data_IF_469942605715
#
_entry.id   IF_469942605715
#
_cell.length_a   1.000
_cell.length_b   1.000
_cell.length_c   1.000
_cell.angle_alpha   90.00
_cell.angle_beta   90.00
_cell.angle_gamma   90.00
#
_symmetry.space_group_name_H-M   'P 1'
#
loop_
_entity.id
_entity.type
_entity.pdbx_description
1 polymer ?
#
# COMPACT_ATOMS: atom_id res chain seq x y z
N UNK A 1 29.30 12.97 4.33
CA UNK A 1 30.56 14.00 3.25
C UNK A 1 30.59 13.61 2.00
N UNK A 2 30.49 12.43 1.22
CA UNK A 2 30.05 12.56 -0.28
C UNK A 2 29.03 13.86 -0.91
N UNK A 3 28.11 13.65 -0.25
CA UNK A 3 27.05 14.41 -0.60
C UNK A 3 27.06 15.65 -1.00
N UNK A 4 27.54 16.02 0.25
CA UNK A 4 28.36 17.60 0.58
C UNK A 4 29.69 17.80 -0.70
N UNK A 5 30.22 17.14 -0.53
CA UNK A 5 31.65 16.97 -1.76
C UNK A 5 31.00 17.11 -3.30
N UNK A 6 30.10 16.56 -3.65
CA UNK A 6 29.30 16.22 -4.65
C UNK A 6 28.37 17.79 -5.02
N UNK A 7 28.29 18.47 -4.02
CA UNK A 7 27.08 19.65 -3.68
C UNK A 7 25.67 19.13 -4.03
N UNK A 8 25.38 17.88 -3.27
CA UNK A 8 24.31 17.58 -3.57
C UNK A 8 23.33 17.58 -2.41
N UNK A 9 21.94 17.73 -2.78
CA UNK A 9 20.67 18.02 -1.74
C UNK A 9 20.41 16.04 -1.35
N UNK A 10 19.84 15.83 -0.09
CA UNK A 10 19.23 14.76 -0.09
C UNK A 10 17.57 14.75 0.42
N UNK A 11 16.59 14.72 -0.01
CA UNK A 11 15.43 14.67 0.58
C UNK A 11 14.43 13.09 0.78
N UNK A 12 14.67 12.92 2.40
CA UNK A 12 13.72 11.92 2.32
C UNK A 12 12.52 11.77 2.72
N UNK A 13 11.65 10.97 1.79
CA UNK A 13 10.45 11.33 1.90
C UNK A 13 9.83 9.86 2.55
N UNK A 14 9.36 10.11 3.64
CA UNK A 14 8.88 8.99 4.29
C UNK A 14 7.09 9.66 5.14
N UNK A 15 6.58 9.43 6.32
CA UNK A 15 5.51 9.43 6.79
C UNK A 15 4.91 10.67 5.80
N UNK A 16 5.29 11.81 5.63
CA UNK A 16 4.61 12.93 4.86
C UNK A 16 3.83 12.19 3.54
N UNK A 17 4.64 11.34 2.71
CA UNK A 17 4.20 11.02 1.31
C UNK A 17 3.13 9.83 1.41
N UNK A 18 3.45 8.85 3.09
CA UNK A 18 2.63 8.05 3.60
C UNK A 18 0.86 8.55 3.96
N UNK A 19 0.82 9.51 4.06
CA UNK A 19 -0.50 10.52 4.47
C UNK A 19 -1.14 10.74 3.17
N UNK A 20 -0.36 11.88 2.22
CA UNK A 20 -0.31 12.70 1.29
C UNK A 20 -0.06 11.74 0.20
N UNK A 21 -0.01 10.76 -0.13
CA UNK A 21 0.19 10.07 -2.14
C UNK A 21 0.01 8.81 -1.50
N UNK A 22 0.78 8.20 -1.16
CA UNK A 22 1.32 6.58 -1.23
C UNK A 22 -0.04 5.67 -0.86
N UNK A 23 -0.76 5.73 -0.15
CA UNK A 23 -1.86 5.28 0.11
C UNK A 23 -2.96 5.66 -0.76
N UNK A 24 -2.99 6.82 -1.50
CA UNK A 24 -4.02 6.97 -2.95
C UNK A 24 -3.45 6.52 -4.22
N UNK A 25 -2.17 6.85 -4.17
CA UNK A 25 -1.16 5.81 -5.35
C UNK A 25 -1.74 3.84 -5.34
N UNK A 26 -1.45 3.67 -3.99
CA UNK A 26 -1.76 2.32 -3.76
C UNK A 26 -3.54 2.33 -4.49
N UNK A 27 -4.53 3.04 -3.69
CA UNK A 27 -5.46 2.46 -3.89
C UNK A 27 -6.27 2.71 -5.36
N UNK A 28 -5.44 4.08 -6.09
CA UNK A 28 -5.34 3.76 -7.37
C UNK A 28 -5.06 2.39 -8.08
N UNK A 29 -4.00 2.01 -7.72
CA UNK A 29 -3.43 0.77 -8.76
C UNK A 29 -4.42 -0.07 -8.51
N UNK A 30 -5.15 -0.28 -7.12
CA UNK A 30 -5.98 -1.33 -6.88
C UNK A 30 -7.26 -0.90 -7.39
N UNK A 31 -7.99 0.21 -8.09
CA UNK A 31 -9.10 0.39 -8.39
C UNK A 31 -9.94 0.41 -7.57
N UNK A 32 -10.07 0.44 -6.31
CA UNK A 32 -10.64 1.37 -5.02
C UNK A 32 -11.50 1.84 -5.74
N UNK A 33 -12.90 1.99 -5.07
CA UNK A 33 -13.97 2.91 -5.13
C UNK A 33 -14.38 3.19 -4.00
N UNK A 34 -15.20 3.86 -3.91
CA UNK A 34 -15.53 4.65 -2.94
C UNK A 34 -14.64 4.99 -1.52
N UNK A 35 -13.64 5.22 -1.51
CA UNK A 35 -12.35 5.27 -0.51
C UNK A 35 -12.30 6.14 0.28
N UNK A 36 -12.09 5.69 1.49
CA UNK A 36 -12.00 6.48 3.10
C UNK A 36 -10.49 6.30 3.27
N UNK A 37 -10.23 7.32 4.33
CA UNK A 37 -8.90 7.11 5.28
C UNK A 37 -9.24 5.73 6.19
N UNK A 38 -8.23 4.86 5.90
CA UNK A 38 -7.99 3.66 7.09
C UNK A 38 -7.45 4.32 8.34
N UNK A 39 -6.53 4.70 8.27
CA UNK A 39 -6.29 4.91 9.44
C UNK A 39 -6.06 6.70 10.02
N UNK A 40 -7.03 7.41 10.52
CA UNK A 40 -7.03 8.89 10.34
C UNK A 40 -5.80 9.60 11.35
N UNK A 41 -4.97 10.16 10.83
CA UNK A 41 -4.27 10.87 11.90
C UNK A 41 -4.24 12.35 11.92
N UNK A 42 -5.35 12.81 11.25
CA UNK A 42 -5.69 14.40 10.74
C UNK A 42 -6.77 14.91 10.63
N UNK A 43 -7.73 15.21 10.95
CA UNK A 43 -8.79 15.86 10.59
C UNK A 43 -9.66 16.96 11.15
N UNK A 44 -10.18 17.66 9.78
CA UNK A 44 -10.73 19.25 10.34
C UNK A 44 -11.71 19.26 9.95
N UNK A 45 -12.55 20.57 9.61
CA UNK A 45 -13.61 20.52 9.02
C UNK A 45 -13.37 20.92 7.35
N UNK A 46 -12.58 20.66 6.88
CA UNK A 46 -12.05 20.79 5.40
C UNK A 46 -11.22 19.59 5.03
N UNK A 47 -10.42 18.63 5.52
CA UNK A 47 -9.13 17.47 5.20
C UNK A 47 -9.91 16.32 6.49
N UNK A 48 -9.52 15.08 5.94
CA UNK A 48 -9.41 13.99 6.72
C UNK A 48 -8.40 13.16 6.34
N UNK A 49 -7.21 13.19 6.98
CA UNK A 49 -5.85 12.69 6.37
C UNK A 49 -5.67 11.49 7.46
N UNK A 50 -4.55 10.66 6.64
CA UNK A 50 -3.73 9.78 7.20
C UNK A 50 -3.69 8.08 6.58
N UNK A 51 -3.09 7.37 7.08
CA UNK A 51 -2.59 6.22 6.65
C UNK A 51 -3.82 5.14 6.37
N UNK A 52 -3.17 4.88 4.82
CA UNK A 52 -3.94 3.67 4.18
C UNK A 52 -5.03 4.08 3.92
N UNK A 53 -5.85 3.58 2.78
CA UNK A 53 -7.23 3.53 1.98
C UNK A 53 -7.84 2.31 1.85
N UNK A 54 -9.52 2.43 2.47
CA UNK A 54 -10.45 1.22 1.77
C UNK A 54 -11.38 1.88 1.58
N UNK A 55 -11.87 0.94 0.58
CA UNK A 55 -12.92 1.21 -0.43
C UNK A 55 -13.52 -0.17 -0.47
N UNK A 56 -14.52 -0.18 -1.91
CA UNK A 56 -14.88 -1.26 -2.70
C UNK A 56 -13.69 -1.76 -3.99
N UNK A 57 -14.04 -3.13 -3.76
CA UNK A 57 -12.89 -3.92 -5.02
C UNK A 57 -13.69 -3.39 -6.56
N UNK A 58 -12.86 -3.56 -7.35
CA UNK A 58 -13.73 -3.09 -8.59
C UNK A 58 -15.03 -4.33 -9.36
N UNK A 59 -14.72 -5.40 -8.37
CA UNK A 59 -15.88 -6.40 -8.61
C UNK A 59 -15.22 -7.52 -7.42
N UNK A 60 -16.55 -7.80 -6.81
CA UNK A 60 -16.47 -9.15 -5.96
C UNK A 60 -15.79 -10.27 -6.51
N UNK A 61 -14.66 -11.40 -5.89
CA UNK A 61 -14.10 -11.94 -6.02
C UNK A 61 -14.14 -13.00 -4.76
N UNK A 62 -13.65 -14.47 -4.87
CA UNK A 62 -12.62 -14.87 -4.14
C UNK A 62 -11.37 -14.03 -3.40
N UNK A 63 -10.68 -14.92 -2.28
CA UNK A 63 -9.80 -14.64 -1.86
C UNK A 63 -8.76 -15.05 -2.22
N UNK A 64 -8.60 -15.91 -3.13
CA UNK A 64 -7.75 -16.68 -3.98
C UNK A 64 -7.62 -15.50 -5.19
N UNK A 65 -8.91 -15.30 -5.57
CA UNK A 65 -8.87 -14.32 -7.36
C UNK A 65 -8.08 -12.49 -6.84
N UNK A 66 -8.55 -12.33 -5.30
CA UNK A 66 -8.22 -11.04 -4.92
C UNK A 66 -6.70 -11.43 -4.97
N UNK A 67 -5.71 -12.12 -4.37
CA UNK A 67 -4.61 -12.47 -4.35
C UNK A 67 -3.58 -12.61 -5.59
N UNK A 68 -4.31 -12.90 -6.54
CA UNK A 68 -4.01 -13.11 -8.15
C UNK A 68 -3.86 -11.69 -8.37
N UNK A 69 -5.28 -11.16 -8.41
CA UNK A 69 -5.72 -9.73 -8.80
C UNK A 69 -4.56 -8.52 -8.39
N UNK A 70 -3.79 -8.91 -6.85
CA UNK A 70 -2.85 -7.83 -6.38
C UNK A 70 -1.57 -8.41 -6.89
N UNK A 71 -1.02 -9.70 -6.59
CA UNK A 71 0.23 -10.12 -7.61
C UNK A 71 0.17 -9.51 -9.04
N UNK A 72 -0.67 -9.66 -9.74
CA UNK A 72 -0.47 -9.15 -11.09
C UNK A 72 -0.61 -7.29 -11.03
N UNK A 73 -1.14 -6.60 -10.29
CA UNK A 73 -1.25 -5.36 -10.33
C UNK A 73 -0.09 -4.76 -9.91
N UNK A 74 0.51 -5.28 -8.19
CA UNK A 74 1.45 -4.79 -8.77
C UNK A 74 2.90 -5.31 -8.69
N UNK A 75 2.62 -6.42 -9.72
CA UNK A 75 3.73 -7.00 -10.77
C UNK A 75 4.96 -8.00 -9.07
N UNK A 76 4.19 -8.87 -8.65
CA UNK A 76 4.84 -9.16 -7.46
C UNK A 76 4.79 -10.83 -8.15
N UNK A 77 5.71 -11.19 -7.60
CA UNK A 77 6.29 -13.16 -7.94
C UNK A 77 5.86 -13.50 -6.70
N UNK A 78 4.98 -13.45 -6.18
CA UNK A 78 4.37 -14.50 -4.74
C UNK A 78 3.77 -13.01 -3.58
N UNK A 79 2.51 -13.75 -2.88
CA UNK A 79 2.04 -12.95 -1.84
C UNK A 79 1.69 -14.33 -1.02
N UNK A 80 1.78 -13.37 0.48
CA UNK A 80 1.11 -14.80 1.41
C UNK A 80 -0.15 -14.65 1.80
N UNK A 81 -1.10 -15.17 1.65
CA UNK A 81 -2.33 -15.15 2.60
C UNK A 81 -3.00 -15.79 3.80
N UNK A 82 -3.64 -14.86 4.84
CA UNK A 82 -4.20 -15.52 5.84
C UNK A 82 -6.01 -15.19 5.72
N UNK A 83 -6.63 -16.51 5.98
CA UNK A 83 -7.69 -16.94 5.74
C UNK A 83 -7.94 -17.94 4.72
N UNK A 84 -9.62 -17.67 4.25
CA UNK A 84 -10.15 -19.11 3.86
C UNK A 84 -9.75 -18.67 2.07
N UNK A 85 -8.97 -19.06 1.51
CA UNK A 85 -9.17 -18.76 -0.09
C UNK A 85 -10.29 -18.88 -1.00
N UNK A 86 -11.24 -19.56 -0.52
CA UNK A 86 -12.72 -19.23 -1.18
C UNK A 86 -13.81 -18.66 -0.34
N UNK A 87 -13.24 -17.60 0.15
CA UNK A 87 -14.06 -16.53 0.95
C UNK A 87 -14.20 -15.87 -0.16
N UNK A 88 -15.37 -14.80 -0.03
CA UNK A 88 -15.57 -13.81 -1.19
C UNK A 88 -15.02 -12.53 -0.41
N UNK A 89 -14.56 -11.82 -0.74
CA UNK A 89 -14.20 -10.16 -0.61
C UNK A 89 -14.53 -9.32 -1.54
N UNK A 90 -15.11 -8.02 -0.90
CA UNK A 90 -15.81 -6.91 -2.01
C UNK A 90 -14.96 -5.69 -1.78
N UNK A 91 -14.86 -5.43 -0.14
CA UNK A 91 -14.22 -4.26 0.86
C UNK A 91 -12.90 -4.55 1.17
N UNK A 92 -11.82 -4.08 0.15
CA UNK A 92 -10.52 -4.19 0.52
C UNK A 92 -9.97 -2.68 1.25
N UNK A 93 -9.05 -2.83 2.27
CA UNK A 93 -8.00 -2.04 2.96
C UNK A 93 -6.73 -2.24 2.31
N UNK A 94 -5.85 -1.39 1.77
CA UNK A 94 -4.67 -1.02 1.36
C UNK A 94 -3.63 -0.32 2.26
N UNK A 95 -2.51 -1.11 2.83
CA UNK A 95 -1.95 0.02 3.35
C UNK A 95 -0.35 -0.18 3.15
N UNK A 96 0.22 0.35 2.04
CA UNK A 96 1.63 -0.27 2.34
C UNK A 96 2.61 0.78 3.01
N UNK A 97 3.70 -0.60 3.30
CA UNK A 97 4.67 -0.30 4.16
C UNK A 97 4.21 -1.62 4.75
N UNK A 98 4.26 -1.57 6.20
CA UNK A 98 4.03 -2.75 7.33
C UNK A 98 3.20 -2.40 7.78
N UNK A 99 1.68 -3.54 7.67
CA UNK A 99 0.53 -3.68 8.31
C UNK A 99 0.33 -3.21 9.26
N UNK A 100 1.29 -3.11 10.57
CA UNK A 100 0.95 -3.89 11.73
C UNK A 100 0.31 -2.64 12.09
N UNK A 101 0.54 -1.09 12.05
CA UNK A 101 0.15 0.13 12.56
C UNK A 101 -1.61 0.31 12.26
N UNK A 102 -2.03 -0.72 11.02
CA UNK A 102 -3.76 -0.25 10.52
C UNK A 102 -4.32 -1.22 10.34
N UNK A 103 -3.71 -2.57 11.10
CA UNK A 103 -4.60 -3.65 11.34
C UNK A 103 -5.78 -3.74 12.02
N UNK A 104 -5.85 -2.77 13.10
CA UNK A 104 -7.07 -2.60 13.98
C UNK A 104 -7.40 -1.60 13.47
N UNK A 105 -7.50 -0.64 12.90
CA UNK A 105 -8.43 -0.06 11.79
C UNK A 105 -8.69 -0.81 10.48
N UNK A 106 -8.44 -1.92 9.89
CA UNK A 106 -9.02 -2.23 9.04
C UNK A 106 -10.11 -3.43 9.81
N UNK A 107 -9.89 -3.99 10.84
CA UNK A 107 -11.31 -4.30 11.97
C UNK A 107 -12.33 -3.59 12.11
N UNK A 108 -12.05 -2.33 12.23
CA UNK A 108 -12.49 -1.10 12.77
C UNK A 108 -13.84 -0.54 11.78
N UNK A 109 -13.20 -0.95 10.12
CA UNK A 109 -13.46 -0.42 9.59
C UNK A 109 -14.63 -1.36 8.47
N UNK A 110 -14.62 -2.71 9.10
CA UNK A 110 -15.10 -3.90 8.41
C UNK A 110 -15.01 -4.63 6.74
N UNK A 111 -13.52 -4.20 6.82
CA UNK A 111 -13.38 -4.53 5.69
C UNK A 111 -13.11 -6.39 5.82
N UNK A 112 -13.39 -7.05 4.47
CA UNK A 112 -13.14 -8.23 4.45
C UNK A 112 -11.49 -8.81 3.79
N UNK A 113 -10.96 -7.68 3.26
CA UNK A 113 -9.50 -7.85 3.22
C UNK A 113 -8.56 -7.08 3.41
N UNK A 114 -7.39 -7.00 4.35
CA UNK A 114 -6.32 -6.30 4.41
C UNK A 114 -5.13 -6.55 3.59
N UNK A 115 -4.89 -5.42 2.51
CA UNK A 115 -3.52 -5.84 1.56
C UNK A 115 -2.70 -4.58 2.13
N UNK A 116 -1.45 -5.64 2.58
CA UNK A 116 -0.12 -4.74 3.35
C UNK A 116 1.39 -5.43 3.07
N UNK A 117 2.00 -5.09 4.17
CA UNK A 117 3.37 -5.68 4.10
C UNK A 117 3.63 -6.08 5.32
N UNK A 118 4.90 -6.94 5.35
CA UNK A 118 5.52 -6.71 7.13
C UNK A 118 4.55 -7.65 8.12
N UNK A 119 3.50 -8.27 7.88
CA UNK A 119 2.50 -9.21 8.49
C UNK A 119 2.59 -10.48 9.26
N UNK A 120 3.41 -10.68 10.50
CA UNK A 120 3.80 -11.18 11.36
C UNK A 120 2.87 -12.70 11.45
N UNK A 121 3.02 -13.83 11.77
CA UNK A 121 2.79 -14.88 12.17
C UNK A 121 1.37 -14.52 12.65
N UNK A 122 1.57 -13.89 14.16
CA UNK A 122 0.34 -13.47 15.00
C UNK A 122 -0.70 -12.77 14.67
N UNK A 123 -0.26 -11.59 14.35
CA UNK A 123 -1.09 -10.70 13.64
C UNK A 123 -2.12 -10.99 12.65
N UNK A 124 -1.18 -12.28 11.59
CA UNK A 124 -2.35 -12.31 10.16
C UNK A 124 -3.41 -13.41 10.94
N UNK A 125 -3.00 -13.97 12.28
CA UNK A 125 -3.86 -15.05 12.89
C UNK A 125 -4.43 -14.25 13.58
N UNK A 126 -4.50 -13.28 14.44
CA UNK A 126 -5.61 -12.77 14.68
C UNK A 126 -6.48 -11.80 14.42
N UNK A 127 -5.85 -11.57 13.06
CA UNK A 127 -6.99 -10.82 12.08
C UNK A 127 -7.94 -11.34 11.31
N UNK A 128 -7.90 -12.56 10.85
CA UNK A 128 -8.60 -13.80 10.70
C UNK A 128 -9.37 -14.07 11.58
N UNK A 129 -9.08 -14.37 12.83
CA UNK A 129 -10.10 -14.54 14.26
C UNK A 129 -11.39 -13.34 14.18
N UNK A 130 -10.65 -12.23 13.38
CA UNK A 130 -11.71 -11.02 13.21
C UNK A 130 -12.30 -10.59 12.26
N UNK A 131 -12.52 -11.40 11.80
CA UNK A 131 -13.11 -11.53 10.63
C UNK A 131 -12.46 -11.08 9.20
N UNK A 132 -10.81 -10.26 9.00
CA UNK A 132 -10.48 -9.46 8.35
C UNK A 132 -8.91 -10.74 7.88
N UNK A 133 -9.28 -11.34 6.65
CA UNK A 133 -8.30 -11.94 5.67
C UNK A 133 -7.72 -10.57 5.64
N UNK A 134 -6.12 -11.55 4.96
CA UNK A 134 -5.28 -10.69 4.73
C UNK A 134 -4.30 -11.28 3.83
N UNK A 135 -3.50 -10.09 2.93
CA UNK A 135 -2.84 -10.38 1.77
C UNK A 135 -1.33 -9.88 1.93
N UNK A 136 -0.82 -10.32 2.59
CA UNK A 136 0.70 -9.90 2.67
C UNK A 136 1.57 -9.82 1.10
N UNK A 137 1.24 -8.47 0.86
CA UNK A 137 2.60 -8.40 -0.50
C UNK A 137 3.69 -8.24 -0.24
N UNK A 138 4.10 -7.83 0.70
CA UNK A 138 5.49 -7.39 0.79
C UNK A 138 5.55 -5.57 1.25
N UNK A 139 6.45 -4.98 2.04
CA UNK A 139 6.75 -3.59 2.30
C UNK A 139 7.08 -3.12 1.18
N UNK A 140 8.53 -3.54 0.47
CA UNK A 140 9.08 -3.43 -1.16
C UNK A 140 7.47 -3.00 -1.83
N UNK A 141 7.12 -4.22 -2.15
CA UNK A 141 5.85 -5.07 -3.17
C UNK A 141 4.84 -4.23 -3.29
N UNK A 142 4.60 -3.12 -2.12
CA UNK A 142 3.92 -2.03 -2.50
C UNK A 142 4.17 -0.70 -2.57
N UNK A 143 5.54 -0.46 -2.25
CA UNK A 143 5.69 0.51 -1.97
C UNK A 143 6.65 1.06 -3.14
N UNK A 144 7.28 0.37 -3.78
CA UNK A 144 7.90 0.42 -5.36
C UNK A 144 7.12 1.05 -6.47
N UNK A 145 5.55 1.21 -6.35
CA UNK A 145 5.12 2.36 -7.28
C UNK A 145 5.33 3.85 -6.63
N UNK A 146 5.80 4.43 -5.44
CA UNK A 146 6.77 4.99 -5.10
C UNK A 146 7.09 5.78 -6.64
N UNK A 147 8.37 5.15 -7.25
CA UNK A 147 9.12 5.39 -8.26
C UNK A 147 8.77 6.19 -9.08
N UNK A 148 7.77 5.25 -9.83
CA UNK A 148 7.06 5.89 -11.28
C UNK A 148 6.42 7.29 -10.74
N UNK A 149 5.20 7.17 -9.70
CA UNK A 149 4.24 8.14 -9.30
C UNK A 149 5.25 9.56 -9.38
N UNK A 150 6.26 9.25 -7.89
CA UNK A 150 7.16 10.63 -8.18
C UNK A 150 8.04 11.19 -9.22
N UNK A 151 8.35 10.21 -10.75
CA UNK A 151 8.60 10.65 -11.61
C UNK A 151 7.61 10.85 -12.87
N UNK A 152 6.27 10.49 -12.70
CA UNK A 152 5.59 11.25 -13.56
C UNK A 152 5.13 12.57 -12.75
N UNK A 153 5.11 12.59 -11.31
CA UNK A 153 4.47 13.79 -10.63
C UNK A 153 5.76 15.10 -11.14
N UNK A 154 6.95 14.93 -11.15
CA UNK A 154 7.44 15.47 -11.56
C UNK A 154 7.56 16.27 -12.61
N UNK A 155 7.35 14.99 -14.11
CA UNK A 155 7.68 15.49 -14.90
C UNK A 155 6.11 16.38 -15.02
N UNK A 156 5.06 16.26 -14.55
CA UNK A 156 4.07 16.53 -14.55
C UNK A 156 4.16 18.35 -14.09
N UNK A 157 4.65 18.73 -12.71
CA UNK A 157 4.42 19.76 -11.97
C UNK A 157 5.57 20.68 -12.69
N UNK A 158 6.68 20.20 -12.33
CA UNK A 158 8.51 20.41 -12.68
C UNK A 158 9.01 20.07 -14.00
N UNK A 159 7.99 20.27 -15.23
CA UNK A 159 8.56 19.79 -16.29
C UNK A 159 10.32 20.54 -17.24
N UNK A 160 10.41 21.51 -16.45
CA UNK A 160 11.97 21.74 -16.07
C UNK A 160 13.17 21.17 -15.51
N UNK A 161 12.78 20.37 -14.61
CA UNK A 161 13.87 19.01 -13.95
C UNK A 161 14.17 17.96 -15.21
N UNK A 162 15.34 17.57 -14.99
CA UNK A 162 15.89 16.39 -15.50
C UNK A 162 15.35 15.53 -14.02
N UNK A 163 14.45 14.61 -14.41
CA UNK A 163 14.54 13.36 -13.69
C UNK A 163 15.46 12.12 -13.87
N UNK A 164 16.11 11.75 -13.10
CA UNK A 164 16.66 10.49 -13.30
C UNK A 164 16.07 9.55 -12.43
N UNK A 165 16.02 7.98 -12.43
CA UNK A 165 15.62 6.85 -12.23
C UNK A 165 16.49 5.93 -11.97
N UNK A 166 16.78 6.06 -10.76
CA UNK A 166 17.86 4.65 -10.53
C UNK A 166 17.23 3.53 -10.51
N UNK A 167 17.69 2.81 -11.07
CA UNK A 167 17.57 0.98 -11.50
C UNK A 167 17.10 0.24 -9.49
N UNK A 168 16.30 -0.05 -10.00
CA UNK A 168 15.46 -0.60 -8.57
C UNK A 168 15.63 -1.92 -8.54
N UNK A 169 15.94 -2.47 -7.50
CA UNK A 169 16.31 -4.13 -7.11
C UNK A 169 15.60 -4.16 -5.88
N UNK A 170 14.87 -5.16 -6.14
CA UNK A 170 14.12 -5.64 -4.58
C UNK A 170 15.49 -6.48 -4.12
N UNK A 171 15.53 -6.41 -2.80
CA UNK A 171 16.78 -6.22 -1.74
C UNK A 171 16.65 -7.42 -0.76
N UNK A 172 15.69 -8.52 -1.74
CA UNK A 172 15.35 -10.02 -1.60
C UNK A 172 15.08 -10.83 -2.67
N UNK A 173 15.32 -11.71 -2.31
CA UNK A 173 14.59 -13.14 -3.75
C UNK A 173 13.68 -13.88 -2.96
N UNK A 174 12.60 -13.97 -3.48
CA UNK A 174 11.64 -15.48 -3.38
C UNK A 174 11.93 -16.65 -4.03
N UNK A 175 11.89 -17.77 -3.52
CA UNK A 175 12.63 -18.83 -3.77
C UNK A 175 11.41 -20.24 -3.77
#
# INVERSE_FOLDING_TARGET
VKLLQADMCYYAMHTNFDVMGMADAAADTLALKDRQVLYVTFEDEIAKEGIGRFGRLPEEMTLADCAEYVKKTFHLPAVRVYGELSDVVSVAAVSPGSGKSTAQSAVNAGVDVLISGDIDHHLGIDLVAQGVSVIDAGHYGLEKIFVPYMRDYFKKEMPEIIVEVAEEKSPFAVI
#
